data_IF_104485572895
#
_entry.id   IF_104485572895
#
_cell.length_a   1.000
_cell.length_b   1.000
_cell.length_c   1.000
_cell.angle_alpha   90.00
_cell.angle_beta   90.00
_cell.angle_gamma   90.00
#
_symmetry.space_group_name_H-M   'P 1'
#
loop_
_entity.id
_entity.type
_entity.pdbx_description
1 polymer ?
#
# COMPACT_ATOMS: atom_id res chain seq x y z
N UNK A 1 -24.47 7.51 -4.78
CA UNK A 1 -24.36 6.90 -3.86
C UNK A 1 -23.94 5.16 -3.61
N UNK A 2 -24.25 4.51 -4.51
CA UNK A 2 -24.53 3.12 -4.49
C UNK A 2 -22.84 2.85 -4.99
N UNK A 3 -22.23 3.62 -5.82
CA UNK A 3 -20.59 3.54 -6.55
C UNK A 3 -20.20 3.93 -5.23
N UNK A 4 -20.12 4.54 -4.24
CA UNK A 4 -19.27 5.00 -2.87
C UNK A 4 -19.56 3.78 -2.44
N UNK A 5 -20.77 2.65 -1.90
CA UNK A 5 -20.27 1.99 -1.30
C UNK A 5 -19.58 1.08 -1.50
N UNK A 6 -19.93 0.31 -3.08
CA UNK A 6 -19.33 -0.48 -3.29
C UNK A 6 -17.51 -0.13 -3.34
N UNK A 7 -17.23 1.16 -3.63
CA UNK A 7 -15.67 1.12 -3.96
C UNK A 7 -15.10 0.79 -1.95
N UNK A 8 -16.34 2.08 -1.11
CA UNK A 8 -15.46 1.66 0.39
C UNK A 8 -15.79 0.47 0.91
N UNK A 9 -16.52 -0.86 0.31
CA UNK A 9 -16.30 -2.11 0.42
C UNK A 9 -14.83 -2.17 0.00
N UNK A 10 -15.03 -2.57 -1.17
CA UNK A 10 -13.19 -2.68 -2.09
C UNK A 10 -12.23 -1.81 -1.81
N UNK A 11 -12.24 -0.99 -1.21
CA UNK A 11 -10.66 -0.60 -0.74
C UNK A 11 -10.68 -0.78 1.03
N UNK A 12 -11.64 -1.44 1.65
CA UNK A 12 -11.99 -2.21 2.92
C UNK A 12 -10.95 -3.29 2.65
N UNK A 13 -11.73 -4.20 2.11
CA UNK A 13 -11.05 -5.58 1.60
C UNK A 13 -9.54 -5.22 1.05
N UNK A 14 -9.50 -4.24 0.20
CA UNK A 14 -8.01 -4.13 -0.26
C UNK A 14 -6.83 -4.13 0.99
N UNK A 15 -7.21 -3.21 1.49
CA UNK A 15 -6.17 -2.53 2.84
C UNK A 15 -6.43 -3.85 3.97
N UNK A 16 -7.58 -4.63 4.32
CA UNK A 16 -7.69 -5.51 5.12
C UNK A 16 -6.69 -7.08 4.77
N UNK A 17 -6.82 -6.84 2.70
CA UNK A 17 -5.72 -7.89 2.11
C UNK A 17 -4.69 -7.67 2.85
N UNK A 18 -4.50 -5.89 2.68
CA UNK A 18 -2.54 -5.86 3.18
C UNK A 18 -2.57 -5.73 4.29
N UNK A 19 -3.28 -5.30 5.20
CA UNK A 19 -3.11 -5.77 6.91
C UNK A 19 -2.82 -7.47 6.85
N UNK A 20 -3.68 -8.13 6.16
CA UNK A 20 -3.69 -9.30 6.67
C UNK A 20 -2.10 -10.38 6.43
N UNK A 21 -1.64 -9.67 4.55
CA UNK A 21 -0.20 -9.89 4.21
C UNK A 21 0.79 -9.79 5.29
N UNK A 22 0.58 -8.34 5.63
CA UNK A 22 1.46 -7.52 6.95
C UNK A 22 2.10 -8.46 8.29
N UNK A 23 0.83 -8.87 8.46
CA UNK A 23 0.47 -9.47 10.16
C UNK A 23 1.01 -11.51 9.97
N UNK A 24 0.87 -11.86 8.34
CA UNK A 24 0.81 -13.34 8.97
C UNK A 24 2.53 -13.61 8.47
N UNK A 25 3.13 -12.71 7.97
CA UNK A 25 4.43 -13.19 7.45
C UNK A 25 5.68 -13.12 7.81
N UNK A 26 6.19 -13.83 8.09
CA UNK A 26 7.98 -13.66 8.86
C UNK A 26 8.49 -13.08 7.46
N UNK A 27 8.87 -11.61 7.26
CA UNK A 27 9.01 -11.03 6.56
C UNK A 27 10.60 -11.39 5.85
N UNK A 28 11.25 -12.14 6.69
CA UNK A 28 12.62 -12.30 5.98
C UNK A 28 12.56 -14.09 5.11
N UNK A 29 11.00 -14.48 4.78
CA UNK A 29 10.88 -15.68 3.80
C UNK A 29 10.44 -14.86 2.52
N UNK A 30 9.60 -13.32 2.76
CA UNK A 30 8.71 -12.68 1.45
C UNK A 30 10.46 -12.29 0.90
N UNK A 31 10.96 -12.01 0.74
CA UNK A 31 12.35 -11.07 0.11
C UNK A 31 12.63 -12.43 -1.12
N UNK A 32 12.88 -14.02 -0.21
CA UNK A 32 13.36 -14.69 -1.13
C UNK A 32 12.02 -15.57 -2.21
N UNK A 33 11.08 -15.24 -1.65
CA UNK A 33 9.88 -15.41 -2.56
C UNK A 33 9.45 -14.70 -3.83
N UNK A 34 9.79 -13.40 -3.47
CA UNK A 34 9.41 -12.24 -4.24
C UNK A 34 10.64 -12.40 -5.69
N UNK A 35 11.92 -12.48 -5.06
CA UNK A 35 13.10 -12.59 -5.79
C UNK A 35 12.87 -13.53 -7.06
N UNK A 36 12.53 -15.06 -6.25
CA UNK A 36 12.48 -16.69 -6.89
C UNK A 36 11.01 -16.20 -8.09
N UNK A 37 10.07 -15.36 -7.62
CA UNK A 37 9.17 -15.02 -8.37
C UNK A 37 9.32 -14.31 -9.65
N UNK A 38 10.52 -12.93 -9.40
CA UNK A 38 10.68 -12.19 -9.93
C UNK A 38 12.06 -13.13 -11.31
N UNK A 39 12.30 -13.78 -10.65
CA UNK A 39 13.31 -14.44 -11.68
C UNK A 39 12.97 -15.78 -12.44
N UNK A 40 11.63 -16.25 -11.94
CA UNK A 40 10.51 -16.96 -12.89
C UNK A 40 9.78 -16.14 -13.78
N UNK A 41 9.34 -14.80 -13.80
CA UNK A 41 8.72 -14.28 -14.86
C UNK A 41 9.80 -13.59 -15.55
N UNK A 42 11.11 -13.52 -15.24
CA UNK A 42 11.88 -13.26 -15.94
C UNK A 42 12.22 -14.31 -17.38
N UNK A 43 12.01 -15.95 -16.97
CA UNK A 43 12.20 -16.56 -17.94
C UNK A 43 11.16 -16.49 -19.12
N UNK A 44 10.13 -15.84 -19.06
CA UNK A 44 9.25 -15.30 -19.55
C UNK A 44 8.68 -13.58 -20.65
N UNK A 45 9.35 -13.05 -19.24
CA UNK A 45 8.75 -11.91 -19.69
C UNK A 45 10.32 -10.97 -19.35
N UNK A 46 10.55 -9.66 -20.49
CA UNK A 46 11.85 -9.37 -20.54
C UNK A 46 11.50 -8.14 -19.33
N UNK A 47 13.03 -8.01 -18.11
CA UNK A 47 13.24 -7.67 -17.26
C UNK A 47 12.63 -5.99 -17.22
N UNK A 48 12.78 -5.20 -18.37
CA UNK A 48 12.26 -3.66 -19.03
C UNK A 48 10.48 -4.10 -18.77
N UNK A 49 9.91 -4.67 -19.39
CA UNK A 49 7.91 -5.23 -19.09
C UNK A 49 7.92 -5.17 -17.71
N UNK A 50 8.80 -6.07 -16.88
CA UNK A 50 8.15 -6.23 -15.61
C UNK A 50 8.58 -5.27 -14.77
N UNK A 51 9.26 -4.23 -15.16
CA UNK A 51 9.87 -3.09 -14.51
C UNK A 51 8.36 -2.15 -14.71
N UNK A 52 7.86 -1.71 -16.03
CA UNK A 52 7.09 -1.09 -16.33
C UNK A 52 5.31 -1.24 -15.79
N UNK A 53 5.36 -3.24 -15.81
CA UNK A 53 3.74 -3.47 -15.30
C UNK A 53 4.16 -2.78 -13.36
N UNK A 54 5.22 -3.07 -13.53
CA UNK A 54 5.16 -2.90 -11.64
C UNK A 54 4.95 -1.58 -11.39
N UNK A 55 5.73 -0.55 -11.39
CA UNK A 55 4.90 0.87 -12.30
C UNK A 55 3.50 1.22 -12.42
N UNK A 56 3.16 0.50 -13.25
CA UNK A 56 2.19 0.84 -13.93
C UNK A 56 0.76 0.63 -12.63
N UNK A 57 0.94 -0.74 -12.27
CA UNK A 57 0.30 -1.53 -11.01
C UNK A 57 0.14 -0.53 -9.71
N UNK A 58 1.41 0.03 -9.52
CA UNK A 58 1.96 1.13 -8.46
C UNK A 58 0.88 2.60 -8.79
N UNK A 59 0.97 2.86 -9.94
CA UNK A 59 0.19 4.17 -9.93
C UNK A 59 -1.00 3.57 -10.16
N UNK A 60 -1.83 2.71 -10.21
CA UNK A 60 -3.51 2.20 -10.01
C UNK A 60 -3.50 2.40 -8.66
N UNK A 61 -3.16 1.65 -7.85
CA UNK A 61 -3.03 1.65 -6.41
C UNK A 61 -3.19 2.69 -6.12
N UNK A 62 -1.93 3.47 -6.09
CA UNK A 62 -2.25 4.93 -5.83
C UNK A 62 -2.82 5.66 -6.07
N UNK A 63 -3.99 5.89 -7.04
CA UNK A 63 -5.09 6.36 -7.01
C UNK A 63 -6.38 6.34 -6.97
N UNK A 64 -6.32 4.38 -6.52
CA UNK A 64 -7.43 4.08 -5.54
C UNK A 64 -6.98 4.55 -4.18
N UNK A 65 -6.08 5.04 -3.58
CA UNK A 65 -5.57 5.05 -1.99
C UNK A 65 -6.24 6.61 -2.23
N UNK A 66 -5.60 7.85 -2.98
CA UNK A 66 -6.12 9.29 -2.79
C UNK A 66 -7.22 8.68 -3.07
N UNK A 67 -8.38 8.08 -3.58
CA UNK A 67 -9.92 8.27 -3.86
C UNK A 67 -10.56 7.97 -2.90
N UNK A 68 -9.66 7.10 -1.99
CA UNK A 68 -9.94 6.20 -0.40
C UNK A 68 -9.61 7.52 0.38
N UNK A 69 -8.79 8.00 0.65
CA UNK A 69 -8.52 8.81 1.80
C UNK A 69 -9.23 10.17 1.42
N UNK A 70 -9.78 10.76 0.09
CA UNK A 70 -10.32 11.43 -0.11
C UNK A 70 -11.90 11.65 0.37
N UNK A 71 -12.32 10.45 -0.03
CA UNK A 71 -13.74 10.07 0.56
C UNK A 71 -13.68 9.83 2.17
N UNK A 72 -12.76 9.39 2.57
CA UNK A 72 -12.48 9.04 3.94
C UNK A 72 -12.73 10.45 4.83
N UNK A 73 -11.95 11.01 4.13
CA UNK A 73 -11.82 12.62 4.73
C UNK A 73 -13.34 13.67 4.59
N UNK A 74 -13.97 13.31 3.01
CA UNK A 74 -14.96 14.23 3.12
C UNK A 74 -16.02 13.36 3.70
N UNK A 75 -16.20 12.38 3.97
CA UNK A 75 -17.73 11.57 5.00
C UNK A 75 -17.05 12.24 6.23
N UNK A 76 -16.01 12.31 6.48
CA UNK A 76 -15.91 12.32 8.52
C UNK A 76 -16.33 13.97 8.44
N UNK A 77 -15.86 14.71 7.15
CA UNK A 77 -16.18 16.22 7.22
C UNK A 77 -17.47 16.70 7.64
N UNK A 78 -18.68 15.89 7.15
CA UNK A 78 -19.90 15.81 7.12
C UNK A 78 -20.53 15.11 8.35
N UNK A 79 -20.21 13.77 8.38
CA UNK A 79 -20.53 13.46 9.43
C UNK A 79 -20.51 13.59 10.95
N UNK A 80 -19.17 14.27 11.05
CA UNK A 80 -18.64 14.85 12.44
C UNK A 80 -19.05 15.99 12.72
N UNK A 81 -19.01 16.71 13.87
CA UNK A 81 -19.51 18.11 13.97
C UNK A 81 -18.10 18.38 14.90
N UNK A 82 -17.18 17.51 14.96
CA UNK A 82 -15.95 18.27 15.78
C UNK A 82 -15.19 19.12 15.03
N UNK A 83 -14.26 19.83 14.86
CA UNK A 83 -13.55 20.67 14.16
C UNK A 83 -11.68 19.66 14.26
N UNK A 84 -11.84 19.69 15.59
CA UNK A 84 -10.45 18.85 15.86
C UNK A 84 -10.13 17.91 15.34
N UNK A 85 -10.99 16.92 15.44
CA UNK A 85 -11.46 15.22 14.99
C UNK A 85 -11.57 15.65 13.46
N UNK A 86 -11.47 16.56 12.84
CA UNK A 86 -11.49 17.03 11.48
C UNK A 86 -9.81 17.35 10.84
N UNK A 87 -9.15 18.12 11.55
CA UNK A 87 -7.89 18.25 11.61
C UNK A 87 -7.16 17.13 11.89
N UNK A 88 -7.02 16.48 12.74
CA UNK A 88 -6.23 15.18 13.49
C UNK A 88 -7.10 14.08 12.30
N UNK A 89 -7.54 14.07 12.09
CA UNK A 89 -7.91 12.91 10.84
C UNK A 89 -7.33 13.06 9.48
N UNK A 90 -7.53 14.78 9.09
CA UNK A 90 -6.78 14.85 8.11
C UNK A 90 -4.97 14.70 8.02
N UNK A 91 -4.59 14.73 9.37
CA UNK A 91 -2.93 14.89 9.65
C UNK A 91 -2.71 13.30 9.08
N UNK A 92 -3.56 12.44 10.24
CA UNK A 92 -3.63 11.08 10.23
C UNK A 92 -3.75 10.39 8.31
N UNK A 93 -4.79 11.02 8.03
CA UNK A 93 -4.35 10.37 6.48
C UNK A 93 -3.23 11.12 5.53
N UNK A 94 -2.64 12.11 5.89
CA UNK A 94 -1.58 12.65 5.05
C UNK A 94 -0.28 11.66 5.88
N UNK A 95 0.01 11.59 6.64
CA UNK A 95 1.00 10.86 7.58
C UNK A 95 1.12 9.39 6.85
N UNK A 96 -0.01 8.72 6.99
CA UNK A 96 0.31 7.20 6.48
C UNK A 96 -0.32 7.44 4.88
N UNK A 97 -0.43 8.34 4.06
CA UNK A 97 0.04 8.71 2.71
C UNK A 97 1.28 8.31 2.30
N UNK A 98 1.83 9.76 3.61
CA UNK A 98 3.63 10.14 2.64
C UNK A 98 4.50 8.46 3.34
N UNK A 99 3.45 8.15 4.46
CA UNK A 99 4.49 6.70 4.95
C UNK A 99 4.38 5.51 3.75
N UNK A 100 3.13 5.12 3.51
CA UNK A 100 2.91 4.19 2.26
C UNK A 100 4.00 5.03 1.04
N UNK A 101 4.00 6.14 0.42
CA UNK A 101 4.34 6.50 -0.93
C UNK A 101 5.94 6.38 -0.68
N UNK A 102 6.27 6.74 0.71
CA UNK A 102 7.75 6.18 1.19
C UNK A 102 8.31 4.84 0.74
N UNK A 103 7.38 3.97 1.69
CA UNK A 103 7.94 2.57 1.40
C UNK A 103 7.66 2.09 0.15
N UNK A 104 6.81 2.54 -0.72
CA UNK A 104 6.26 2.23 -2.24
C UNK A 104 7.58 2.59 -3.15
N UNK A 105 8.34 4.02 -3.11
CA UNK A 105 9.34 4.28 -3.62
C UNK A 105 10.52 3.53 -3.18
N UNK A 106 10.87 3.26 -1.82
CA UNK A 106 12.22 2.28 -1.54
C UNK A 106 12.04 1.04 -2.35
N UNK A 107 10.31 0.33 -2.86
CA UNK A 107 10.39 -1.20 -3.03
C UNK A 107 10.92 -0.67 -4.90
N UNK A 108 10.56 0.28 -5.35
CA UNK A 108 10.31 0.99 -6.83
C UNK A 108 11.78 0.61 -7.30
N UNK A 109 12.56 1.39 -6.28
CA UNK A 109 13.94 1.78 -6.25
C UNK A 109 14.79 0.38 -5.52
N UNK A 110 14.52 -0.21 -5.32
CA UNK A 110 14.58 -1.97 -4.96
C UNK A 110 14.89 -2.98 -6.67
N UNK A 111 13.71 -2.62 -6.68
CA UNK A 111 13.37 -3.78 -7.76
C UNK A 111 14.08 -2.82 -9.29
N UNK A 112 13.99 -1.55 -9.24
CA UNK A 112 14.45 -1.45 -10.46
C UNK A 112 16.11 -1.18 -10.56
N UNK A 113 16.58 -1.49 -9.09
CA UNK A 113 18.03 -1.55 -8.83
C UNK A 113 18.26 -3.37 -9.19
N UNK A 114 16.98 -4.15 -8.76
CA UNK A 114 17.15 -5.42 -8.59
C UNK A 114 17.18 -6.17 -10.72
N UNK A 115 16.65 -5.01 -11.07
CA UNK A 115 16.61 -5.30 -12.79
C UNK A 115 17.46 -5.25 -13.39
N UNK A 116 18.33 -3.96 -12.90
CA UNK A 116 19.60 -3.56 -13.48
C UNK A 116 20.61 -4.30 -12.99
N UNK A 117 20.68 -5.42 -11.95
CA UNK A 117 22.04 -6.16 -11.44
C UNK A 117 21.57 -7.32 -12.14
N UNK A 118 20.06 -7.69 -12.72
CA UNK A 118 20.16 -9.48 -13.06
C UNK A 118 20.90 -9.06 -14.60
N UNK A 119 20.43 -8.11 -15.36
CA UNK A 119 21.44 -7.92 -16.52
C UNK A 119 23.07 -8.33 -16.41
N UNK A 120 23.58 -8.02 -15.16
CA UNK A 120 24.36 -8.05 -14.72
C UNK A 120 25.43 -8.97 -13.86
N UNK A 121 24.79 -9.13 -12.70
CA UNK A 121 25.66 -10.32 -11.74
C UNK A 121 24.47 -10.38 -10.60
N UNK A 122 23.98 -12.06 -10.39
CA UNK A 122 22.75 -12.15 -9.53
C UNK A 122 23.42 -12.21 -8.28
N UNK A 123 24.61 -12.62 -8.03
CA UNK A 123 25.30 -13.29 -6.57
C UNK A 123 25.39 -11.54 -5.67
N UNK A 124 26.04 -10.52 -6.48
CA UNK A 124 26.31 -8.92 -6.25
C UNK A 124 24.93 -8.78 -5.45
N UNK A 125 23.76 -8.56 -6.04
CA UNK A 125 22.57 -7.97 -5.65
C UNK A 125 21.96 -8.79 -4.40
N UNK A 126 22.07 -10.27 -3.82
CA UNK A 126 21.71 -10.31 -2.44
C UNK A 126 22.14 -9.55 -1.44
N UNK A 127 23.85 -10.04 -1.62
CA UNK A 127 24.86 -9.70 -0.51
C UNK A 127 24.41 -7.64 -0.25
N UNK A 128 23.51 -6.69 -1.33
CA UNK A 128 23.84 -5.58 -1.59
C UNK A 128 22.28 -5.55 -0.56
N UNK A 129 21.35 -6.17 -0.69
CA UNK A 129 19.90 -6.13 0.06
C UNK A 129 20.17 -6.17 1.29
N UNK A 130 20.56 -7.14 2.41
CA UNK A 130 21.34 -7.28 3.01
C UNK A 130 22.12 -6.46 4.12
N UNK A 131 22.93 -5.63 3.29
CA UNK A 131 23.83 -4.27 4.14
C UNK A 131 23.49 -3.25 3.86
N UNK A 132 22.14 -2.60 3.37
CA UNK A 132 21.33 -1.55 3.49
C UNK A 132 19.60 -1.80 3.66
N UNK A 133 19.23 -2.35 4.45
CA UNK A 133 18.11 -2.77 4.67
C UNK A 133 17.56 -1.51 6.43
N UNK A 134 17.33 -0.78 6.29
CA UNK A 134 16.67 -0.17 7.59
C UNK A 134 15.54 -0.92 8.19
N UNK A 135 15.42 -1.29 9.58
CA UNK A 135 14.37 -1.70 9.97
C UNK A 135 13.10 -1.16 9.70
N UNK A 136 12.18 -0.98 8.37
CA UNK A 136 10.88 -0.08 8.33
C UNK A 136 9.63 -1.13 8.86
N UNK A 137 10.09 -2.53 9.12
CA UNK A 137 8.64 -3.22 9.25
C UNK A 137 8.20 -2.47 10.05
N UNK A 138 7.99 -1.45 11.66
CA UNK A 138 7.45 -1.64 12.24
C UNK A 138 6.29 -0.24 11.50
N UNK A 139 7.36 0.52 10.84
CA UNK A 139 6.31 1.57 10.36
C UNK A 139 5.18 1.42 8.94
N UNK A 140 5.52 0.17 8.17
CA UNK A 140 4.65 -0.23 7.28
C UNK A 140 3.53 -0.78 8.00
N UNK A 141 4.02 -1.76 9.04
CA UNK A 141 2.58 -2.63 10.01
C UNK A 141 2.37 -1.50 10.69
N UNK A 142 2.64 -0.51 10.96
CA UNK A 142 1.58 0.63 11.93
C UNK A 142 1.33 1.47 10.17
N UNK A 143 1.50 1.76 9.53
CA UNK A 143 0.41 2.22 8.11
C UNK A 143 -0.53 1.21 8.02
N UNK A 144 -0.15 0.38 7.86
CA UNK A 144 -1.15 -1.18 6.94
C UNK A 144 -2.34 -1.18 8.29
N UNK A 145 -2.03 -1.51 9.35
CA UNK A 145 -3.10 -0.82 10.62
C UNK A 145 -4.08 0.45 10.85
N UNK A 146 -3.65 1.45 10.53
CA UNK A 146 -4.02 3.07 9.86
C UNK A 146 -4.60 3.29 9.00
N UNK A 147 -4.08 2.53 7.97
CA UNK A 147 -5.07 1.92 6.66
C UNK A 147 -6.23 1.74 6.55
N UNK A 148 -6.02 0.51 7.38
CA UNK A 148 -7.15 -0.39 7.34
C UNK A 148 -8.42 0.34 8.16
N UNK A 149 -7.96 1.17 9.26
CA UNK A 149 -9.00 1.43 10.33
C UNK A 149 -9.24 2.56 9.47
N UNK A 150 -8.55 3.77 8.69
CA UNK A 150 -9.18 4.58 7.91
C UNK A 150 -10.27 4.09 6.78
N UNK A 151 -10.27 3.04 5.83
CA UNK A 151 -11.06 2.33 5.64
C UNK A 151 -12.43 1.83 5.74
N UNK A 152 -11.73 1.15 7.44
CA UNK A 152 -13.20 0.36 8.01
C UNK A 152 -14.09 1.47 8.62
N UNK A 153 -13.50 3.30 8.86
CA UNK A 153 -14.23 4.21 9.52
C UNK A 153 -15.06 4.61 8.01
N UNK A 154 -13.98 4.76 7.08
CA UNK A 154 -15.15 4.93 5.34
C UNK A 154 -16.23 4.46 5.30
N UNK A 155 -16.00 3.08 5.43
CA UNK A 155 -17.38 1.80 5.16
C UNK A 155 -18.60 2.24 6.22
N UNK A 156 -17.96 2.52 7.33
CA UNK A 156 -19.11 2.73 8.35
C UNK A 156 -19.78 4.04 8.31
N UNK A 157 -19.21 5.25 7.92
CA UNK A 157 -20.19 6.32 7.45
C UNK A 157 -20.56 6.43 5.96
N UNK A 158 -20.64 5.40 4.98
CA UNK A 158 -21.04 5.57 4.36
C UNK A 158 -22.48 4.42 3.85
N UNK A 159 -21.59 3.22 4.60
CA UNK A 159 -22.77 2.21 4.21
C UNK A 159 -23.63 1.96 5.65
N UNK A 160 -23.20 1.85 7.13
CA UNK A 160 -24.21 2.07 8.08
C UNK A 160 -24.89 3.50 8.44
N UNK A 161 -24.04 4.68 8.11
CA UNK A 161 -24.98 5.71 7.81
C UNK A 161 -26.37 5.85 6.79
N UNK A 162 -26.12 4.98 5.97
CA UNK A 162 -26.89 4.55 4.70
C UNK A 162 -28.64 3.73 5.48
N UNK A 163 -28.27 2.55 6.70
CA UNK A 163 -29.45 1.97 7.17
C UNK A 163 -29.98 2.66 7.88
N UNK A 164 -29.36 4.25 8.61
CA UNK A 164 -30.42 4.70 9.82
C UNK A 164 -30.91 5.88 8.68
N UNK A 165 -31.06 5.93 7.85
CA UNK A 165 -31.83 7.12 7.18
C UNK A 165 -32.95 6.61 6.46
#
# INVERSE_FOLDING_TARGET
MTEVYLFAIFWLCLSGYSLFITLKKDLDEEDRDFFDELMEMERFIPPAAIAKMIVIFGIGMLAIDIMGFYLAYYHAYVNVNGILYRIMFFFACACVFITDQTIAMRYTVRISSAIKKLEDKPDVLRRWIDMNEPNTKTLAMLSAITKFTIALQLALFTVVSSFFL
#
